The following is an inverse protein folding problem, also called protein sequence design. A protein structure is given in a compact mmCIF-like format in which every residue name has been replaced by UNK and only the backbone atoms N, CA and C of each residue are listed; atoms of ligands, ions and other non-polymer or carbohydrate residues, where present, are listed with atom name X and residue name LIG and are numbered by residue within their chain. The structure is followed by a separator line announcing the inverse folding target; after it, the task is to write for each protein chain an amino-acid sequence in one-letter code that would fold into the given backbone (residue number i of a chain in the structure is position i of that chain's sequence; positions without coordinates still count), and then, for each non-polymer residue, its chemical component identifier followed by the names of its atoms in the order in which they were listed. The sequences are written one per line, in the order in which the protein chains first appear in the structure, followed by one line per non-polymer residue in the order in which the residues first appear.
data_IF_829856415245
#
_entry.id   IF_829856415245
#
_cell.length_a   1.000
_cell.length_b   1.000
_cell.length_c   1.000
_cell.angle_alpha   90.00
_cell.angle_beta   90.00
_cell.angle_gamma   90.00
#
_symmetry.space_group_name_H-M   'P 1'
#
loop_
_entity.id
_entity.type
_entity.pdbx_description
1 polymer ?
#
# COMPACT_ATOMS: atom_id res chain seq x y z
N UNK A 1 40.82 -22.71 16.25
CA UNK A 1 40.53 -22.87 15.03
C UNK A 1 40.09 -21.72 14.16
N UNK A 2 41.80 -21.51 13.55
CA UNK A 2 42.05 -20.33 13.03
C UNK A 2 41.06 -19.90 11.35
N UNK A 3 40.45 -18.83 11.63
CA UNK A 3 39.21 -18.28 10.22
C UNK A 3 40.59 -17.85 9.25
N UNK A 4 40.55 -18.30 8.43
CA UNK A 4 41.40 -17.82 7.24
C UNK A 4 40.72 -16.87 6.27
N UNK A 5 40.95 -15.67 5.85
CA UNK A 5 40.49 -14.45 5.66
C UNK A 5 40.39 -14.37 3.65
N UNK A 6 40.77 -15.59 3.06
CA UNK A 6 41.38 -15.33 1.86
C UNK A 6 40.09 -15.66 0.45
N UNK A 7 38.73 -15.27 0.78
CA UNK A 7 38.32 -15.33 -0.17
C UNK A 7 37.74 -13.92 -1.08
N UNK A 8 38.93 -14.23 -2.13
CA UNK A 8 38.62 -13.26 -3.27
C UNK A 8 36.90 -12.94 -3.68
N UNK A 9 36.59 -11.77 -3.86
CA UNK A 9 35.42 -11.43 -4.51
C UNK A 9 35.35 -11.97 -5.58
N UNK A 10 34.38 -12.77 -6.36
CA UNK A 10 34.34 -13.78 -7.14
C UNK A 10 33.27 -12.65 -8.31
N UNK A 11 33.86 -12.74 -9.33
CA UNK A 11 33.33 -11.69 -10.35
C UNK A 11 31.90 -12.14 -10.46
N UNK A 12 30.67 -11.52 -10.02
CA UNK A 12 29.17 -11.20 -10.78
C UNK A 12 29.35 -10.97 -12.42
N UNK A 13 28.78 -11.75 -13.18
CA UNK A 13 28.52 -11.96 -14.39
C UNK A 13 27.63 -10.95 -14.67
N UNK A 14 28.29 -9.59 -15.34
CA UNK A 14 27.42 -8.52 -16.21
C UNK A 14 26.08 -8.72 -17.13
N UNK A 15 25.49 -9.87 -16.83
CA UNK A 15 24.53 -10.89 -17.59
C UNK A 15 22.78 -10.32 -16.57
N UNK A 16 22.76 -9.29 -15.51
CA UNK A 16 21.23 -9.26 -14.85
C UNK A 16 21.21 -7.71 -15.14
N UNK A 17 21.71 -6.80 -16.31
CA UNK A 17 20.73 -5.30 -16.62
C UNK A 17 20.47 -6.09 -18.14
N UNK A 18 19.89 -6.61 -18.29
CA UNK A 18 18.73 -6.28 -19.54
C UNK A 18 17.86 -5.15 -19.13
N UNK A 19 18.47 -4.14 -19.95
CA UNK A 19 17.38 -2.91 -19.80
C UNK A 19 16.17 -3.43 -20.64
N UNK A 20 14.79 -3.89 -20.47
CA UNK A 20 13.88 -4.00 -21.11
C UNK A 20 13.61 -2.65 -21.57
N UNK A 21 13.50 -2.54 -22.50
CA UNK A 21 13.18 -1.15 -23.80
C UNK A 21 11.47 -1.36 -23.27
N UNK A 22 10.99 0.18 -22.39
CA UNK A 22 9.51 0.21 -22.96
C UNK A 22 9.80 1.16 -24.18
N UNK A 23 8.85 0.34 -24.95
CA UNK A 23 8.31 0.84 -26.39
C UNK A 23 7.22 1.78 -26.21
N UNK A 24 7.74 3.05 -26.18
CA UNK A 24 7.31 4.25 -26.18
C UNK A 24 6.54 3.74 -28.22
N UNK A 25 4.92 3.56 -28.36
CA UNK A 25 4.63 4.07 -29.24
C UNK A 25 4.16 5.01 -29.39
N UNK A 26 4.94 6.05 -30.22
CA UNK A 26 4.65 7.50 -30.63
C UNK A 26 4.21 7.19 -32.22
N UNK A 27 2.53 6.69 -32.43
CA UNK A 27 1.47 7.04 -33.62
C UNK A 27 1.82 8.47 -33.80
N UNK A 28 3.03 8.87 -35.00
CA UNK A 28 2.78 9.67 -35.63
C UNK A 28 1.61 9.60 -36.56
N UNK A 29 0.67 10.16 -36.71
CA UNK A 29 0.05 10.57 -37.65
C UNK A 29 0.18 11.55 -38.31
N UNK A 30 0.93 11.22 -39.59
CA UNK A 30 1.43 11.73 -41.27
C UNK A 30 0.22 12.47 -41.68
N UNK A 31 -0.17 13.49 -41.77
CA UNK A 31 -1.11 14.01 -42.67
C UNK A 31 -0.21 14.03 -44.40
N UNK A 32 -0.03 13.61 -45.24
CA UNK A 32 0.31 13.88 -46.93
C UNK A 32 -0.47 15.01 -47.21
N UNK A 33 0.18 16.15 -47.64
CA UNK A 33 -0.47 17.29 -48.18
C UNK A 33 0.37 16.87 -49.74
N UNK A 34 -0.08 16.47 -50.50
CA UNK A 34 0.33 16.53 -51.98
C UNK A 34 0.09 18.34 -52.38
N UNK A 35 0.55 18.82 -52.36
CA UNK A 35 0.81 20.38 -53.27
C UNK A 35 0.86 20.67 -54.71
N UNK A 36 0.01 20.90 -55.54
CA UNK A 36 0.44 20.96 -57.12
C UNK A 36 0.35 22.47 -57.09
N UNK A 37 1.58 22.96 -57.68
CA UNK A 37 2.24 24.27 -57.64
C UNK A 37 1.08 24.75 -59.07
N UNK A 38 0.50 25.63 -58.98
CA UNK A 38 0.06 26.50 -60.67
C UNK A 38 0.45 27.99 -60.20
N UNK A 39 0.75 28.56 -60.92
CA UNK A 39 1.06 30.35 -60.82
C UNK A 39 0.05 30.28 -61.65
N UNK A 40 -0.85 31.57 -61.38
CA UNK A 40 -1.06 32.59 -61.74
C UNK A 40 -1.66 33.50 -61.32
N UNK A 41 -1.23 34.72 -61.50
CA UNK A 41 -1.25 36.13 -60.77
C UNK A 41 -2.74 36.71 -60.78
N UNK A 42 -3.10 37.62 -59.53
CA UNK A 42 -4.12 37.75 -59.15
C UNK A 42 -4.50 37.89 -57.99
N UNK A 43 -4.38 39.39 -57.66
CA UNK A 43 -4.89 40.07 -56.32
C UNK A 43 -5.23 39.19 -54.90
N UNK A 44 -4.81 39.89 -54.16
CA UNK A 44 -4.69 39.22 -52.89
C UNK A 44 -5.78 39.72 -52.24
N UNK A 45 -7.04 39.24 -51.75
CA UNK A 45 -7.99 39.33 -51.13
C UNK A 45 -7.71 38.58 -49.73
N UNK A 46 -7.40 38.89 -48.51
CA UNK A 46 -7.39 38.67 -46.90
C UNK A 46 -8.66 38.20 -46.79
N UNK A 47 -9.26 36.69 -46.84
CA UNK A 47 -10.35 36.33 -46.52
C UNK A 47 -9.63 36.28 -44.89
N UNK A 48 -10.20 36.73 -43.74
CA UNK A 48 -10.36 36.43 -42.87
C UNK A 48 -11.11 35.37 -42.33
N UNK A 49 -10.49 34.51 -42.41
CA UNK A 49 -11.84 33.16 -42.11
C UNK A 49 -11.49 33.34 -40.42
N UNK A 50 -12.98 33.51 -39.99
CA UNK A 50 -13.73 33.71 -38.86
C UNK A 50 -14.10 31.96 -39.00
N UNK A 51 -13.22 31.38 -37.83
CA UNK A 51 -13.51 30.13 -37.51
C UNK A 51 -14.77 29.37 -36.79
N UNK A 52 -15.77 29.30 -37.21
CA UNK A 52 -16.90 29.25 -36.93
C UNK A 52 -16.73 28.85 -35.17
N UNK A 53 -17.47 29.35 -34.59
CA UNK A 53 -17.66 29.76 -32.82
C UNK A 53 -18.24 28.59 -32.67
N UNK A 54 -17.56 27.55 -31.61
CA UNK A 54 -17.89 25.78 -31.16
C UNK A 54 -19.52 26.23 -30.77
N UNK A 55 -19.99 25.48 -31.08
CA UNK A 55 -21.16 25.31 -30.79
C UNK A 55 -21.16 25.13 -29.20
N UNK A 56 -22.22 25.86 -28.37
CA UNK A 56 -22.40 25.39 -26.80
C UNK A 56 -22.27 23.66 -26.47
N UNK A 57 -21.39 23.14 -25.47
CA UNK A 57 -21.70 22.14 -25.75
C UNK A 57 -22.77 22.16 -24.93
N UNK A 58 -23.58 20.98 -24.73
CA UNK A 58 -24.99 20.16 -24.59
C UNK A 58 -24.45 20.29 -23.33
N UNK A 59 -25.68 20.32 -22.25
CA UNK A 59 -25.48 20.41 -20.77
C UNK A 59 -25.61 19.20 -19.91
N UNK A 60 -24.47 18.35 -19.78
CA UNK A 60 -23.94 17.14 -18.92
C UNK A 60 -25.14 17.27 -18.31
N UNK A 61 -25.88 16.22 -18.46
CA UNK A 61 -27.00 15.68 -17.13
C UNK A 61 -26.12 15.06 -15.97
N UNK A 62 -25.92 15.90 -15.08
CA UNK A 62 -25.54 15.39 -13.83
C UNK A 62 -26.54 14.15 -13.56
N UNK A 63 -26.07 12.61 -13.39
CA UNK A 63 -26.97 11.81 -12.63
C UNK A 63 -27.53 12.06 -11.40
N UNK A 64 -28.85 12.13 -11.59
CA UNK A 64 -29.76 12.41 -10.05
C UNK A 64 -29.05 11.35 -9.02
N UNK A 65 -28.42 12.20 -7.76
CA UNK A 65 -28.21 11.51 -6.95
C UNK A 65 -28.86 10.42 -5.97
N UNK A 66 -28.49 9.62 -6.29
CA UNK A 66 -29.28 8.08 -5.20
C UNK A 66 -29.05 8.34 -4.09
N UNK A 67 -29.99 8.51 -3.12
CA UNK A 67 -29.61 7.92 -1.63
C UNK A 67 -30.78 6.84 -1.18
N UNK A 68 -29.56 6.12 -0.63
CA UNK A 68 -30.05 4.81 -0.75
C UNK A 68 -31.08 5.05 0.91
N UNK A 69 -32.29 4.76 1.52
CA UNK A 69 -32.72 4.53 2.60
C UNK A 69 -32.05 4.39 3.83
N UNK A 70 -32.12 4.73 4.48
CA UNK A 70 -31.35 4.80 5.99
C UNK A 70 -31.15 3.21 6.69
N UNK A 71 -32.10 2.35 6.65
CA UNK A 71 -32.12 0.85 6.63
C UNK A 71 -30.91 0.28 6.02
N UNK A 72 -30.88 0.71 5.02
CA UNK A 72 -29.59 0.35 3.82
C UNK A 72 -28.66 0.69 3.85
N UNK A 73 -28.02 1.87 4.89
CA UNK A 73 -26.65 2.09 5.16
C UNK A 73 -25.95 1.52 6.40
N UNK A 74 -24.82 0.84 6.76
CA UNK A 74 -24.21 0.38 7.56
C UNK A 74 -23.23 1.42 7.98
N UNK A 75 -22.94 1.69 9.23
CA UNK A 75 -22.09 2.96 10.37
C UNK A 75 -20.97 1.41 10.32
N UNK A 76 -19.81 2.16 9.96
CA UNK A 76 -18.52 1.47 10.85
C UNK A 76 -17.68 2.28 11.53
N UNK A 77 -17.40 1.52 12.82
CA UNK A 77 -16.31 1.95 13.36
C UNK A 77 -14.87 1.86 12.98
N UNK A 78 -13.82 2.98 12.75
CA UNK A 78 -12.54 2.70 11.92
C UNK A 78 -11.95 3.81 13.26
N UNK A 79 -10.27 3.62 13.43
CA UNK A 79 -9.36 4.56 14.06
C UNK A 79 -9.28 5.33 13.27
N UNK A 80 -9.68 6.65 14.37
CA UNK A 80 -9.21 8.02 13.62
C UNK A 80 -7.57 8.17 12.98
N UNK A 81 -7.15 8.83 12.09
CA UNK A 81 -5.73 9.19 11.70
C UNK A 81 -5.41 9.61 12.84
N UNK A 82 -5.29 10.67 13.40
CA UNK A 82 -4.51 11.42 14.55
C UNK A 82 -4.26 9.85 15.20
N UNK A 83 -4.92 8.91 15.73
CA UNK A 83 -5.21 7.49 16.84
C UNK A 83 -4.05 6.83 15.62
N UNK A 84 -4.18 6.37 14.41
CA UNK A 84 -3.49 5.64 13.96
C UNK A 84 -2.34 5.71 13.70
N UNK A 85 -1.80 7.52 13.62
CA UNK A 85 -0.60 7.95 13.45
C UNK A 85 0.02 7.89 14.87
N UNK A 86 -0.64 7.93 16.28
CA UNK A 86 0.20 7.81 17.78
C UNK A 86 0.48 6.14 18.02
N UNK A 87 -0.27 5.43 17.45
CA UNK A 87 -0.10 4.13 17.55
C UNK A 87 0.94 3.46 16.26
N UNK A 88 1.39 4.35 14.83
CA UNK A 88 2.26 3.42 14.42
C UNK A 88 3.75 4.25 14.83
N UNK A 89 3.98 5.23 15.31
CA UNK A 89 4.92 6.01 16.17
C UNK A 89 5.42 5.35 17.37
N UNK A 90 4.16 4.66 18.20
CA UNK A 90 4.40 4.01 19.70
C UNK A 90 4.94 2.71 19.29
N UNK A 91 4.62 2.01 18.08
CA UNK A 91 4.98 0.36 18.09
C UNK A 91 6.57 0.83 17.34
N UNK A 92 6.56 1.53 16.30
CA UNK A 92 8.08 2.03 15.76
C UNK A 92 9.19 2.78 16.95
N UNK A 93 8.97 3.22 17.84
CA UNK A 93 9.63 4.16 19.13
C UNK A 93 9.78 2.69 19.92
N UNK A 94 9.07 1.61 20.26
CA UNK A 94 9.25 0.51 21.28
C UNK A 94 10.38 -0.45 20.44
N UNK A 95 10.11 -0.46 19.33
CA UNK A 95 11.33 -1.50 18.82
C UNK A 95 12.52 -0.87 18.37
N UNK A 96 12.80 0.70 18.52
CA UNK A 96 14.22 1.38 18.11
C UNK A 96 14.22 1.25 19.62
N UNK A 97 13.68 1.55 20.82
CA UNK A 97 14.19 0.97 22.21
C UNK A 97 14.86 -0.29 22.30
N UNK A 98 14.55 -1.05 21.47
CA UNK A 98 14.59 -2.20 21.70
C UNK A 98 15.55 -3.10 20.66
N UNK A 99 16.40 -1.54 19.98
CA UNK A 99 17.46 -1.85 19.09
C UNK A 99 17.06 -2.20 17.91
N UNK A 100 15.84 -2.39 17.28
CA UNK A 100 15.64 -3.42 15.86
C UNK A 100 15.36 -2.43 14.74
N UNK A 101 16.23 -2.19 14.60
CA UNK A 101 16.46 -0.89 13.07
C UNK A 101 15.69 -0.98 12.02
N UNK A 102 15.32 -2.58 12.02
CA UNK A 102 15.12 -2.80 10.18
C UNK A 102 13.50 -2.59 10.10
N UNK A 103 12.90 -2.23 10.80
CA UNK A 103 10.84 -2.58 10.91
C UNK A 103 10.53 -1.67 10.37
N UNK A 104 9.72 -2.14 9.92
CA UNK A 104 8.09 -1.16 9.21
C UNK A 104 7.23 -1.65 10.29
N UNK A 105 6.40 -0.50 10.60
CA UNK A 105 4.75 -0.72 11.45
C UNK A 105 3.35 -0.40 10.60
N UNK A 106 2.45 -1.15 10.32
CA UNK A 106 1.78 -0.35 9.60
C UNK A 106 -0.02 -0.81 10.47
N UNK A 107 -0.50 0.32 10.50
CA UNK A 107 -2.33 0.15 10.98
C UNK A 107 -2.90 0.20 9.87
N UNK A 108 -3.61 -0.79 9.82
CA UNK A 108 -4.38 -1.43 8.04
C UNK A 108 -6.16 -1.65 9.78
N UNK A 109 -7.03 -0.91 9.00
CA UNK A 109 -8.36 -1.30 8.86
C UNK A 109 -8.85 -3.02 8.75
N UNK A 110 -10.24 -2.81 9.36
CA UNK A 110 -10.80 -4.64 9.21
C UNK A 110 -10.77 -4.85 7.31
N UNK A 111 -11.31 -4.02 6.63
CA UNK A 111 -10.87 -4.25 5.33
C UNK A 111 -10.03 -4.35 4.64
N UNK A 112 -8.47 -4.00 4.80
CA UNK A 112 -7.38 -4.21 4.45
C UNK A 112 -6.81 -2.95 3.67
N UNK A 113 -7.91 -1.60 4.88
CA UNK A 113 -7.35 -0.28 3.64
C UNK A 113 -6.06 0.38 5.03
N UNK A 114 -4.72 0.48 4.35
CA UNK A 114 -3.88 1.35 5.30
C UNK A 114 -4.62 2.62 5.86
N UNK A 115 -3.98 2.20 7.38
CA UNK A 115 -4.79 3.84 7.32
C UNK A 115 -3.34 4.96 8.15
N UNK A 116 -2.42 4.01 8.49
CA UNK A 116 -0.78 4.42 8.48
C UNK A 116 0.31 3.20 9.01
N UNK A 117 1.34 4.31 8.12
CA UNK A 117 2.58 3.29 7.64
C UNK A 117 3.57 4.15 8.41
N UNK A 118 4.62 3.11 8.94
CA UNK A 118 6.26 4.07 9.00
C UNK A 118 7.24 2.91 8.86
N UNK A 119 7.88 3.25 7.68
CA UNK A 119 9.26 2.31 7.31
C UNK A 119 10.05 2.91 8.30
N UNK A 120 11.06 2.34 9.02
CA UNK A 120 12.37 2.52 9.56
C UNK A 120 13.47 3.16 9.02
N UNK A 121 14.21 3.59 8.74
CA UNK A 121 14.95 4.04 8.24
C UNK A 121 15.87 3.13 7.65
N UNK A 122 16.20 2.00 8.08
CA UNK A 122 17.00 0.56 7.38
C UNK A 122 16.07 -0.67 7.33
N UNK A 123 14.59 -0.47 7.10
CA UNK A 123 14.12 -1.47 6.92
C UNK A 123 14.01 -1.71 5.26
N UNK A 124 13.98 -2.91 5.17
CA UNK A 124 14.04 -3.49 3.42
C UNK A 124 12.89 -3.14 3.02
N UNK A 125 12.36 -2.99 1.96
CA UNK A 125 11.18 -3.15 0.89
C UNK A 125 9.76 -3.91 1.80
N UNK A 126 10.52 -5.78 1.90
CA UNK A 126 9.59 -6.32 2.15
C UNK A 126 9.26 -6.10 3.50
N UNK A 127 9.44 -5.47 4.11
CA UNK A 127 9.34 -5.40 5.66
C UNK A 127 7.86 -4.27 5.47
N UNK A 128 7.15 -3.80 4.49
CA UNK A 128 6.26 -2.83 4.04
C UNK A 128 5.16 -4.20 3.97
N UNK A 129 5.26 -4.56 3.37
CA UNK A 129 4.35 -5.96 2.82
C UNK A 129 4.08 -6.92 3.83
N UNK A 130 5.14 -7.31 4.26
CA UNK A 130 4.55 -8.20 5.78
C UNK A 130 4.18 -7.51 7.02
N UNK A 131 4.38 -6.09 7.39
CA UNK A 131 3.98 -5.05 8.20
C UNK A 131 2.38 -5.40 7.58
N UNK A 132 1.97 -4.76 6.81
CA UNK A 132 0.47 -4.85 6.38
C UNK A 132 -0.36 -5.95 6.02
N UNK A 133 0.17 -7.37 6.06
CA UNK A 133 -0.18 -8.36 5.79
C UNK A 133 -0.57 -8.89 7.00
N UNK A 134 0.42 -8.78 8.17
CA UNK A 134 0.12 -8.94 9.48
C UNK A 134 -0.62 -8.27 10.34
N UNK A 135 -0.86 -7.24 9.88
CA UNK A 135 -1.68 -6.44 10.56
C UNK A 135 -3.50 -6.23 9.95
N UNK A 136 -3.43 -6.89 8.95
CA UNK A 136 -4.61 -7.37 7.95
C UNK A 136 -5.17 -8.12 8.35
N UNK A 137 -4.13 -9.28 8.80
CA UNK A 137 -4.85 -11.13 9.07
C UNK A 137 -4.94 -10.29 10.63
N UNK A 138 -4.25 -9.85 11.61
CA UNK A 138 -5.20 -9.41 13.10
C UNK A 138 -6.06 -8.95 12.96
N UNK A 139 -6.40 -8.17 12.15
CA UNK A 139 -7.72 -7.44 12.14
C UNK A 139 -8.50 -7.95 11.28
N UNK A 140 -8.58 -9.07 10.35
CA UNK A 140 -9.65 -9.49 10.11
C UNK A 140 -10.07 -10.77 10.68
N UNK A 141 -9.26 -11.33 11.11
CA UNK A 141 -9.36 -12.53 12.25
C UNK A 141 -9.33 -12.20 13.52
N UNK A 142 -9.25 -11.29 14.07
CA UNK A 142 -9.56 -10.89 15.34
C UNK A 142 -8.53 -11.36 16.26
N UNK A 143 -7.43 -11.71 15.93
CA UNK A 143 -6.90 -12.21 17.34
C UNK A 143 -5.15 -11.96 16.55
N UNK A 144 -3.98 -12.39 17.67
CA UNK A 144 -3.08 -11.60 17.42
C UNK A 144 -2.69 -12.88 16.47
N UNK A 145 -1.73 -12.82 15.43
CA UNK A 145 -0.90 -13.35 14.36
C UNK A 145 -0.18 -14.43 15.07
N UNK A 146 0.43 -14.48 16.05
CA UNK A 146 1.18 -15.81 17.03
C UNK A 146 -0.17 -16.67 17.25
N UNK A 147 -1.51 -15.98 17.96
CA UNK A 147 -2.29 -17.32 18.12
C UNK A 147 -2.90 -18.07 16.75
N UNK A 148 -3.08 -17.27 15.67
CA UNK A 148 -3.34 -17.47 14.24
C UNK A 148 -2.09 -18.75 13.48
N UNK A 149 -1.25 -18.45 13.73
CA UNK A 149 -0.21 -19.17 13.35
C UNK A 149 -0.16 -20.81 13.60
N UNK A 150 -0.37 -20.78 14.92
CA UNK A 150 -0.80 -22.10 15.78
C UNK A 150 -2.33 -23.39 15.39
N UNK A 151 -3.02 -21.94 14.65
CA UNK A 151 -4.08 -22.86 14.01
C UNK A 151 -3.79 -23.30 12.33
N UNK A 152 -2.74 -23.25 11.76
CA UNK A 152 -1.72 -23.94 10.72
C UNK A 152 -1.30 -24.85 10.73
N UNK A 153 -2.07 -26.49 10.86
CA UNK A 153 -1.72 -27.59 10.79
C UNK A 153 -1.69 -28.23 9.58
N UNK A 154 -0.55 -29.00 9.42
CA UNK A 154 -0.31 -30.27 7.91
C UNK A 154 -0.23 -29.48 6.81
N UNK A 155 0.38 -30.45 6.15
CA UNK A 155 0.62 -29.78 4.67
C UNK A 155 -0.38 -29.62 3.27
N UNK A 156 -1.62 -29.71 3.24
CA UNK A 156 -3.27 -29.53 2.77
C UNK A 156 -3.11 -28.28 2.92
N UNK A 157 -4.13 -27.82 2.05
CA UNK A 157 -4.77 -26.26 2.04
C UNK A 157 -5.44 -25.62 3.41
N UNK A 158 -4.79 -24.57 4.00
CA UNK A 158 -4.89 -23.85 5.17
C UNK A 158 -5.04 -22.00 4.68
N UNK A 159 -5.55 -22.05 5.79
CA UNK A 159 -6.06 -20.11 5.89
C UNK A 159 -4.75 -19.52 5.50
N UNK A 160 -3.58 -19.93 5.75
CA UNK A 160 -2.58 -19.44 5.38
C UNK A 160 -2.18 -19.38 3.63
N UNK A 161 -3.07 -20.08 2.75
CA UNK A 161 -3.47 -19.85 1.35
C UNK A 161 -3.98 -18.55 0.84
N UNK A 162 -5.00 -17.66 2.12
CA UNK A 162 -5.59 -17.12 1.65
C UNK A 162 -4.96 -15.27 1.03
N UNK A 163 -5.06 -15.28 -0.16
CA UNK A 163 -4.34 -14.05 -0.35
C UNK A 163 -4.22 -12.60 0.63
N UNK A 164 -3.22 -11.83 0.64
CA UNK A 164 -3.14 -10.52 1.64
C UNK A 164 -3.11 -10.82 3.29
N UNK A 165 -2.89 -11.80 3.46
CA UNK A 165 -2.99 -12.78 4.97
C UNK A 165 -1.60 -12.80 5.04
N UNK A 166 -0.62 -12.67 6.21
CA UNK A 166 0.21 -13.07 6.90
C UNK A 166 0.54 -13.71 8.29
N UNK A 167 0.60 -15.28 8.28
CA UNK A 167 0.58 -15.70 9.80
C UNK A 167 1.23 -16.27 10.59
N UNK A 168 2.51 -14.74 10.51
CA UNK A 168 4.12 -14.97 11.34
C UNK A 168 3.24 -14.20 12.54
N UNK A 169 4.03 -13.92 13.83
CA UNK A 169 3.69 -13.35 14.42
C UNK A 169 4.02 -11.81 14.31
N UNK A 170 3.70 -10.99 14.87
CA UNK A 170 4.00 -9.61 14.90
C UNK A 170 2.72 -8.62 14.41
N UNK A 171 1.19 -9.34 14.24
CA UNK A 171 0.24 -8.65 14.15
C UNK A 171 -0.97 -8.80 15.60
N UNK A 172 -1.52 -7.64 15.48
CA UNK A 172 -2.38 -7.40 17.19
C UNK A 172 -3.54 -6.52 16.70
N UNK A 173 -4.15 -7.52 17.01
CA UNK A 173 -5.63 -6.32 16.45
C UNK A 173 -6.11 -5.65 18.12
N UNK A 174 -7.13 -4.61 16.82
CA UNK A 174 -7.37 -3.55 17.63
C UNK A 174 -9.24 -3.66 17.55
N UNK A 175 -9.78 -3.69 18.87
CA UNK A 175 -11.10 -3.84 18.89
C UNK A 175 -12.00 -3.07 20.21
N UNK A 176 -13.18 -2.25 19.48
CA UNK A 176 -14.18 -2.11 19.95
C UNK A 176 -15.09 -2.81 20.33
N UNK A 177 -15.31 -2.59 21.60
CA UNK A 177 -16.78 -4.07 22.20
C UNK A 177 -16.47 -5.13 21.93
N UNK A 178 -15.13 -5.85 21.62
CA UNK A 178 -14.96 -6.66 21.72
C UNK A 178 -14.89 -7.35 19.64
N UNK A 179 -15.10 -6.36 18.59
CA UNK A 179 -15.35 -6.57 17.46
C UNK A 179 -13.95 -5.64 17.03
N UNK A 180 -13.51 -6.86 16.16
CA UNK A 180 -12.28 -6.12 15.28
C UNK A 180 -12.57 -4.81 14.59
N UNK A 181 -11.52 -3.52 15.02
CA UNK A 181 -11.75 -3.00 13.75
C UNK A 181 -10.79 -2.10 12.92
N UNK A 182 -9.57 -2.57 13.42
CA UNK A 182 -8.28 -2.61 12.84
C UNK A 182 -6.97 -3.69 13.02
N UNK A 183 -6.07 -3.35 12.53
CA UNK A 183 -4.87 -4.14 13.44
C UNK A 183 -3.73 -3.31 13.22
N UNK A 184 -2.34 -3.86 14.00
CA UNK A 184 -0.94 -2.91 13.91
C UNK A 184 -0.48 -4.42 14.03
N UNK A 185 0.10 -3.93 12.74
CA UNK A 185 1.25 -5.31 11.70
C UNK A 185 3.15 -4.26 12.12
N UNK A 186 3.85 -5.51 12.54
CA UNK A 186 5.17 -4.96 12.35
C UNK A 186 5.77 -6.16 11.76
N UNK A 187 6.82 -6.24 10.78
CA UNK A 187 7.68 -6.59 10.19
C UNK A 187 8.90 -6.54 10.15
N UNK A 188 10.13 -7.17 10.16
CA UNK A 188 11.97 -6.93 9.92
C UNK A 188 12.14 -7.01 11.14
N UNK A 189 11.76 -7.19 12.70
CA UNK A 189 12.46 -8.09 13.53
C UNK A 189 12.76 -9.31 13.30
N UNK A 190 14.30 -9.81 13.34
CA UNK A 190 14.72 -11.34 13.98
C UNK A 190 13.55 -12.24 13.82
N UNK A 191 12.91 -12.09 14.93
CA UNK A 191 11.92 -12.91 15.60
C UNK A 191 10.77 -12.22 15.91
N UNK A 192 9.54 -12.75 14.69
CA UNK A 192 8.21 -12.36 15.11
C UNK A 192 8.14 -11.85 16.66
N UNK A 193 7.99 -12.81 18.10
CA UNK A 193 7.45 -12.12 19.33
C UNK A 193 8.13 -10.62 19.01
N UNK A 194 8.98 -10.09 18.50
CA UNK A 194 10.10 -9.26 18.85
C UNK A 194 8.46 -8.20 17.82
N UNK A 195 8.65 -8.46 16.60
CA UNK A 195 7.60 -7.91 15.74
C UNK A 195 6.11 -7.18 16.72
N UNK A 196 5.84 -8.57 17.21
CA UNK A 196 4.42 -8.46 18.07
C UNK A 196 4.25 -7.41 19.20
N UNK A 197 5.70 -7.51 20.07
CA UNK A 197 5.65 -6.96 21.08
C UNK A 197 5.98 -5.25 20.70
N UNK A 198 6.12 -4.90 19.89
CA UNK A 198 5.98 -3.60 19.45
C UNK A 198 4.91 -3.28 18.82
N UNK A 199 3.95 -4.55 18.13
CA UNK A 199 2.84 -3.74 17.70
C UNK A 199 1.47 -3.58 18.51
N UNK A 200 2.04 -4.55 19.84
CA UNK A 200 1.28 -4.37 20.86
C UNK A 200 1.69 -3.27 21.68
N UNK A 201 2.99 -2.88 21.96
CA UNK A 201 2.63 -1.16 22.35
C UNK A 201 2.18 -0.58 22.10
N UNK A 202 2.03 -0.10 20.55
CA UNK A 202 1.05 0.64 19.87
C UNK A 202 -0.44 0.03 19.83
N UNK A 203 -0.92 -0.89 20.06
CA UNK A 203 -1.75 -1.24 20.57
C UNK A 203 -2.33 -0.39 21.50
N UNK A 204 -1.16 -0.44 22.68
CA UNK A 204 -1.54 0.00 24.20
C UNK A 204 -1.82 1.84 24.08
N UNK A 205 -0.69 2.43 23.05
CA UNK A 205 -0.73 3.47 23.20
C UNK A 205 -2.21 3.97 22.76
N UNK A 206 -3.43 3.11 22.39
CA UNK A 206 -4.78 3.43 21.99
C UNK A 206 -5.54 3.32 23.30
N UNK A 207 -4.72 2.58 24.06
CA UNK A 207 -6.26 1.54 25.55
C UNK A 207 -6.42 2.86 25.95
N UNK A 208 -7.53 2.96 26.14
CA UNK A 208 -8.17 4.28 27.18
C UNK A 208 -7.86 3.60 28.92
N UNK A 209 -7.09 4.08 29.57
CA UNK A 209 -6.72 3.81 30.61
C UNK A 209 -8.10 3.00 31.63
N UNK A 210 -7.61 2.08 31.99
CA UNK A 210 -8.73 1.57 32.45
C UNK A 210 -8.66 2.53 34.20
N UNK A 211 -10.46 2.97 34.23
CA UNK A 211 -10.77 3.58 35.56
C UNK A 211 -10.85 3.18 36.50
#
# INVERSE_FOLDING_TARGET
MEWDGSRKHGDVPDAYYEENPVKKSNKMIAAAAAGALLLTGGVTAVANAVSPAAAPAAPVKVAAEVQPAPENVVAQNRISVGASSAAVNAALAKCQADKLPFVTVALVDRFGTVQALLRGDNAAEHTIEAAKQKAYTAAAFGAPTSELAKRINGNGPSIADLPGTLFLPGGVPLKVNGVSVAGIGVGGAPDGALDEACATAGADALAVAAK
#
